data_IF_576787926360
#
_entry.id   IF_576787926360
#
_cell.length_a   1.000
_cell.length_b   1.000
_cell.length_c   1.000
_cell.angle_alpha   90.00
_cell.angle_beta   90.00
_cell.angle_gamma   90.00
#
_symmetry.space_group_name_H-M   'P 1'
#
loop_
_entity.id
_entity.type
_entity.pdbx_description
1 polymer ?
#
# COMPACT_ATOMS: atom_id res chain seq x y z
N UNK A 1 32.88 -7.37 2.81
CA UNK A 1 32.20 -8.02 1.52
C UNK A 1 30.72 -7.91 1.56
N UNK A 2 30.28 -7.07 0.71
CA UNK A 2 28.66 -6.51 0.70
C UNK A 2 28.24 -7.29 0.50
N UNK A 3 27.43 -7.90 1.47
CA UNK A 3 26.47 -9.29 1.29
C UNK A 3 25.04 -8.59 0.33
N UNK A 4 24.92 -8.90 -1.14
CA UNK A 4 23.52 -8.78 -1.58
C UNK A 4 22.77 -9.46 -1.18
N UNK A 5 21.66 -9.17 0.24
CA UNK A 5 20.99 -9.54 0.36
C UNK A 5 19.53 -9.96 -0.47
N UNK A 6 19.35 -9.46 -1.31
CA UNK A 6 18.13 -9.65 -2.12
C UNK A 6 18.61 -10.89 -3.18
N UNK A 7 19.89 -11.10 -2.99
CA UNK A 7 20.11 -12.39 -3.83
C UNK A 7 19.49 -13.61 -3.46
N UNK A 8 19.60 -13.73 -1.81
CA UNK A 8 19.39 -14.99 -0.65
C UNK A 8 17.76 -15.34 -0.47
N UNK A 9 17.20 -14.11 -0.95
CA UNK A 9 15.97 -14.18 -0.59
C UNK A 9 15.13 -15.35 -1.43
N UNK A 10 13.63 -15.81 -0.32
CA UNK A 10 12.93 -16.70 -0.97
C UNK A 10 12.46 -16.41 -2.59
N UNK A 11 12.48 -16.83 -3.77
CA UNK A 11 11.59 -16.61 -4.60
C UNK A 11 10.44 -15.61 -4.55
N UNK A 12 9.71 -16.44 -4.09
CA UNK A 12 8.30 -15.49 -3.59
C UNK A 12 8.30 -13.73 -3.03
N UNK A 13 9.30 -13.89 -2.26
CA UNK A 13 9.54 -12.47 -1.96
C UNK A 13 10.11 -11.60 -2.65
N UNK A 14 11.51 -12.40 -3.40
CA UNK A 14 12.01 -11.46 -4.64
C UNK A 14 10.76 -10.69 -5.89
N UNK A 15 10.03 -11.74 -5.77
CA UNK A 15 9.22 -11.69 -7.09
C UNK A 15 8.10 -10.64 -6.68
N UNK A 16 7.67 -10.84 -5.36
CA UNK A 16 6.86 -9.54 -4.28
C UNK A 16 7.55 -8.24 -4.63
N UNK A 17 8.38 -7.98 -4.52
CA UNK A 17 9.36 -6.94 -4.04
C UNK A 17 9.50 -6.04 -5.49
N UNK A 18 9.35 -7.01 -6.38
CA UNK A 18 9.45 -6.61 -7.83
C UNK A 18 8.25 -6.07 -8.58
N UNK A 19 7.44 -6.41 -7.71
CA UNK A 19 6.12 -6.40 -8.18
C UNK A 19 5.45 -5.01 -8.12
N UNK A 20 5.44 -3.81 -9.10
CA UNK A 20 5.67 -2.31 -8.51
C UNK A 20 4.25 -2.14 -8.25
N UNK A 21 3.47 -0.97 -6.94
CA UNK A 21 2.17 -1.24 -7.68
C UNK A 21 2.18 0.27 -8.24
N UNK A 22 1.10 0.16 -9.11
CA UNK A 22 0.19 1.73 -9.47
C UNK A 22 0.62 2.38 -8.05
N UNK A 23 0.63 3.67 -8.42
CA UNK A 23 0.57 4.85 -7.40
C UNK A 23 -0.93 5.88 -7.69
N UNK A 24 -1.84 6.08 -6.89
CA UNK A 24 -2.76 7.35 -7.64
C UNK A 24 -2.90 7.94 -5.91
N UNK A 25 -4.33 9.14 -6.28
CA UNK A 25 -4.74 9.83 -4.98
C UNK A 25 -5.75 9.99 -5.13
N UNK A 26 -7.23 9.95 -4.43
CA UNK A 26 -8.07 11.05 -4.28
C UNK A 26 -8.38 11.98 -3.36
N UNK A 27 -9.19 12.99 -3.65
CA UNK A 27 -9.34 14.31 -2.78
C UNK A 27 -10.54 13.70 -2.12
N UNK A 28 -10.64 13.63 -0.33
CA UNK A 28 -11.60 13.33 0.43
C UNK A 28 -11.49 14.33 1.25
N UNK A 29 -12.79 15.08 1.40
CA UNK A 29 -13.37 15.98 2.63
C UNK A 29 -12.05 17.60 2.07
N UNK A 30 -11.78 17.61 1.08
CA UNK A 30 -10.24 18.68 1.05
C UNK A 30 -8.82 17.77 1.29
N UNK A 31 -8.72 16.76 2.00
CA UNK A 31 -7.45 16.50 1.91
C UNK A 31 -7.11 14.85 0.97
N UNK A 32 -5.97 15.45 0.52
CA UNK A 32 -5.27 14.16 -0.59
C UNK A 32 -5.23 13.25 -0.30
N UNK A 33 -5.49 12.10 -0.31
CA UNK A 33 -5.50 10.58 -0.02
C UNK A 33 -4.81 9.73 -0.75
N UNK A 34 -3.28 9.25 -0.55
CA UNK A 34 -2.39 8.47 -1.31
C UNK A 34 -2.84 7.27 -1.49
N UNK A 35 -3.07 6.01 -2.80
CA UNK A 35 -2.69 4.92 -2.21
C UNK A 35 -2.21 4.15 -3.34
N UNK A 36 -2.01 2.84 -2.88
CA UNK A 36 -1.13 1.78 -3.83
C UNK A 36 -2.08 0.34 -4.55
N UNK A 37 -2.12 0.48 -5.53
CA UNK A 37 -2.58 -0.56 -6.56
C UNK A 37 -1.92 -1.69 -7.08
N UNK A 38 -2.41 -2.84 -7.02
CA UNK A 38 -2.01 -4.07 -7.54
C UNK A 38 -3.00 -4.84 -8.04
N UNK A 39 -3.20 -5.58 -8.85
CA UNK A 39 -3.81 -6.42 -9.90
C UNK A 39 -4.87 -5.70 -10.78
N UNK A 40 -5.90 -6.30 -11.56
CA UNK A 40 -6.37 -5.91 -13.01
C UNK A 40 -7.41 -5.04 -12.41
N UNK A 41 -7.80 -3.69 -12.96
CA UNK A 41 -9.50 -3.34 -12.66
C UNK A 41 -10.25 -3.73 -13.12
N UNK A 42 -11.57 -3.61 -12.19
CA UNK A 42 -12.86 -4.49 -12.16
C UNK A 42 -12.52 -6.11 -11.90
N UNK A 43 -11.69 -6.53 -11.26
CA UNK A 43 -11.55 -7.62 -10.03
C UNK A 43 -12.05 -7.18 -8.91
N UNK A 44 -12.60 -8.37 -8.23
CA UNK A 44 -12.88 -8.03 -6.47
C UNK A 44 -11.87 -7.43 -5.88
N UNK A 45 -12.56 -6.48 -5.19
CA UNK A 45 -11.08 -5.47 -4.38
C UNK A 45 -10.93 -6.28 -3.33
N UNK A 46 -9.77 -6.14 -2.91
CA UNK A 46 -9.10 -6.01 -1.33
C UNK A 46 -8.50 -4.45 -0.80
N UNK A 47 -8.70 -3.91 0.08
CA UNK A 47 -7.97 -3.09 1.38
C UNK A 47 -7.68 -3.51 1.62
N UNK A 48 -6.34 -3.00 2.13
CA UNK A 48 -5.17 -3.04 2.71
C UNK A 48 -5.24 -1.56 3.76
N UNK A 49 -5.52 -1.77 5.39
CA UNK A 49 -5.78 -0.46 6.27
C UNK A 49 -4.53 -1.12 6.83
N UNK A 50 -3.64 0.38 7.55
CA UNK A 50 -2.29 0.62 8.32
C UNK A 50 -2.61 0.59 9.69
N UNK A 51 -1.87 0.10 10.76
CA UNK A 51 -2.03 1.08 11.69
C UNK A 51 -1.26 2.39 12.37
N UNK A 52 -0.88 2.26 13.29
CA UNK A 52 -0.47 3.85 13.32
C UNK A 52 0.55 3.67 13.57
N UNK A 53 1.05 4.78 13.03
CA UNK A 53 2.93 5.20 12.96
C UNK A 53 3.45 4.29 11.39
N UNK A 54 2.65 3.84 11.06
CA UNK A 54 2.99 3.34 9.59
C UNK A 54 2.25 4.09 8.17
N UNK A 55 2.46 3.32 6.68
CA UNK A 55 2.06 3.25 5.87
C UNK A 55 1.96 2.59 5.02
N UNK A 56 1.36 2.85 3.67
CA UNK A 56 0.54 2.23 2.87
C UNK A 56 1.88 1.07 2.06
N UNK A 57 2.96 1.72 2.39
CA UNK A 57 4.22 0.82 1.71
C UNK A 57 4.78 -0.66 2.11
N UNK A 58 4.49 -0.52 3.39
CA UNK A 58 4.77 -1.69 4.26
C UNK A 58 3.44 -3.14 3.39
N UNK A 59 2.87 -2.95 2.61
CA UNK A 59 1.83 -3.84 1.99
C UNK A 59 3.24 -4.24 0.65
N UNK A 60 4.30 -3.29 0.48
CA UNK A 60 4.79 -3.82 -0.98
C UNK A 60 5.33 -4.84 -1.10
N UNK A 61 5.49 -5.87 0.27
CA UNK A 61 5.74 -7.44 -0.30
C UNK A 61 4.65 -8.48 0.47
N UNK A 62 3.26 -7.80 0.65
CA UNK A 62 2.49 -8.70 0.88
C UNK A 62 1.51 -8.59 -0.23
N UNK A 63 0.81 -7.56 -0.80
CA UNK A 63 -0.21 -7.44 -1.57
C UNK A 63 0.10 -8.25 -3.15
N UNK A 64 1.48 -8.27 -3.68
CA UNK A 64 1.75 -8.96 -4.76
C UNK A 64 0.62 -10.27 -4.59
N UNK A 65 0.53 -11.17 -3.73
CA UNK A 65 0.21 -12.17 -3.36
C UNK A 65 -1.24 -12.76 -3.71
N UNK A 66 -2.00 -11.48 -3.66
CA UNK A 66 -3.36 -11.23 -3.85
C UNK A 66 -3.69 -10.49 -5.25
N UNK A 67 -2.81 -9.69 -5.68
CA UNK A 67 -3.29 -9.27 -7.14
C UNK A 67 -3.63 -10.34 -8.54
N UNK A 68 -3.17 -11.51 -8.89
CA UNK A 68 -3.51 -12.34 -9.41
C UNK A 68 -4.96 -12.39 -9.30
N UNK A 69 -6.08 -12.32 -8.36
CA UNK A 69 -7.45 -12.50 -8.65
C UNK A 69 -8.26 -11.69 -7.76
N UNK A 70 -7.54 -10.33 -7.39
CA UNK A 70 -8.57 -9.46 -7.13
C UNK A 70 -7.45 -8.12 -7.21
N UNK A 71 -8.07 -7.02 -7.19
CA UNK A 71 -7.58 -5.07 -7.29
C UNK A 71 -7.25 -4.91 -5.63
N UNK A 72 -6.49 -5.35 -5.39
CA UNK A 72 -5.51 -5.02 -3.96
C UNK A 72 -5.42 -3.38 -4.45
N UNK A 73 -5.74 -2.70 -3.14
CA UNK A 73 -5.65 -1.18 -2.60
C UNK A 73 -5.09 -0.99 -1.73
N UNK A 74 -3.44 -0.18 -1.09
CA UNK A 74 -3.37 0.17 -0.02
C UNK A 74 -3.70 1.72 -0.43
N UNK A 75 -3.91 2.08 0.97
CA UNK A 75 -4.25 3.66 0.86
C UNK A 75 -3.17 3.76 2.51
N UNK A 76 -2.65 5.27 2.10
CA UNK A 76 -1.98 6.07 3.42
C UNK A 76 -3.42 7.04 3.90
N UNK A 77 -3.65 6.53 5.23
CA UNK A 77 -4.56 7.00 6.36
C UNK A 77 -4.16 8.99 6.04
N UNK A 78 -4.85 9.31 6.26
CA UNK A 78 -5.09 11.16 6.14
C UNK A 78 -4.03 10.97 7.45
N UNK A 79 -3.19 11.97 7.34
CA UNK A 79 -1.76 12.13 8.15
C UNK A 79 -0.86 10.97 8.25
N UNK A 80 -0.63 10.24 7.75
CA UNK A 80 0.41 9.17 7.26
C UNK A 80 1.00 9.06 6.13
N UNK A 81 1.89 8.69 5.56
CA UNK A 81 2.63 8.38 4.43
C UNK A 81 2.53 9.91 3.50
N UNK A 82 2.08 9.49 2.36
CA UNK A 82 1.97 10.66 1.31
C UNK A 82 0.95 11.27 1.36
N UNK A 83 -0.38 11.17 2.46
CA UNK A 83 -1.13 11.68 2.39
C UNK A 83 -1.33 13.19 2.95
N UNK A 84 -2.18 14.14 3.13
CA UNK A 84 -2.72 14.82 3.75
C UNK A 84 -2.97 15.25 5.24
N UNK A 85 -2.27 15.95 5.71
CA UNK A 85 -3.00 16.16 7.24
C UNK A 85 -4.04 16.78 7.18
N UNK A 86 -4.96 16.13 8.28
CA UNK A 86 -5.96 17.61 8.39
C UNK A 86 -5.97 18.04 9.92
N UNK A 87 -6.96 19.30 9.71
CA UNK A 87 -6.73 20.06 10.90
C UNK A 87 -6.63 19.57 12.68
N UNK A 88 -7.77 18.45 12.32
CA UNK A 88 -8.52 17.57 13.65
C UNK A 88 -8.69 16.30 12.75
N UNK A 89 -8.33 15.20 14.43
CA UNK A 89 -8.69 13.74 14.18
C UNK A 89 -9.49 13.48 15.44
N UNK A 90 -10.56 13.20 15.43
CA UNK A 90 -11.40 12.74 16.53
C UNK A 90 -11.55 11.21 16.07
N UNK A 91 -12.02 10.52 17.34
CA UNK A 91 -12.35 9.25 17.51
C UNK A 91 -13.48 9.28 17.77
N UNK A 92 -14.71 9.07 16.65
CA UNK A 92 -16.24 9.27 17.97
C UNK A 92 -16.22 7.76 18.16
N UNK A 93 -16.23 7.70 19.64
CA UNK A 93 -16.26 6.84 20.39
C UNK A 93 -17.80 7.05 21.16
#
# INVERSE_FOLDING_TARGET
MSTNVTSEAPEWFRTAVATKPEHSSVTVHGARITYRCWGEPGSPGLLLVHGGAAHAGWWDHIAPRYAGERRVVALDLSGHGDSDWRDTYTLDT
#
